data_IF_396099152499
#
_entry.id   IF_396099152499
#
_cell.length_a   1.000
_cell.length_b   1.000
_cell.length_c   1.000
_cell.angle_alpha   90.00
_cell.angle_beta   90.00
_cell.angle_gamma   90.00
#
_symmetry.space_group_name_H-M   'P 1'
#
loop_
_entity.id
_entity.type
_entity.pdbx_description
1 polymer ?
#
# COMPACT_ATOMS: atom_id res chain seq x y z
N UNK A 1 2.18 -9.68 5.77
CA UNK A 1 2.29 -10.58 4.65
C UNK A 1 1.30 -11.64 4.64
N UNK A 2 0.87 -11.97 5.91
CA UNK A 2 0.59 -13.07 6.29
C UNK A 2 -0.79 -13.61 5.86
N UNK A 3 -1.44 -12.70 6.37
CA UNK A 3 -2.89 -12.33 6.32
C UNK A 3 -3.45 -12.40 5.09
N UNK A 4 -2.67 -11.68 4.01
CA UNK A 4 -2.61 -11.76 2.86
C UNK A 4 -2.56 -12.85 2.15
N UNK A 5 -1.21 -13.67 2.01
CA UNK A 5 -1.04 -14.81 2.10
C UNK A 5 -2.34 -15.52 1.92
N UNK A 6 -2.74 -16.48 3.01
CA UNK A 6 -3.59 -16.95 3.45
C UNK A 6 -5.14 -16.90 2.90
N UNK A 7 -5.14 -15.25 2.89
CA UNK A 7 -6.32 -14.88 1.90
C UNK A 7 -6.55 -15.35 0.76
N UNK A 8 -5.52 -15.04 -0.30
CA UNK A 8 -4.94 -15.32 -1.72
C UNK A 8 -4.77 -16.54 -1.55
N UNK A 9 -4.55 -17.79 -0.74
CA UNK A 9 -4.35 -19.06 -0.84
C UNK A 9 -6.33 -19.63 -0.99
N UNK A 10 -7.18 -18.84 -0.81
CA UNK A 10 -8.33 -19.22 -0.44
C UNK A 10 -9.36 -18.78 -1.92
N UNK A 11 -8.45 -17.11 -2.32
CA UNK A 11 -9.23 -16.51 -3.67
C UNK A 11 -8.68 -17.50 -4.89
N UNK A 12 -7.34 -17.94 -4.81
CA UNK A 12 -6.98 -19.02 -5.54
C UNK A 12 -7.60 -20.09 -5.97
N UNK A 13 -7.70 -20.81 -4.80
CA UNK A 13 -8.89 -22.05 -4.90
C UNK A 13 -10.04 -21.74 -5.60
N UNK A 14 -10.39 -20.80 -4.97
CA UNK A 14 -11.94 -20.49 -5.02
C UNK A 14 -11.81 -19.81 -7.18
N UNK A 15 -10.79 -19.20 -7.66
CA UNK A 15 -10.80 -18.62 -8.63
C UNK A 15 -10.58 -19.75 -10.08
N UNK A 16 -10.22 -21.26 -9.43
CA UNK A 16 -10.10 -22.46 -10.25
C UNK A 16 -11.79 -22.77 -10.73
N UNK A 17 -12.69 -22.57 -9.86
CA UNK A 17 -13.72 -23.02 -9.98
C UNK A 17 -15.04 -21.86 -10.61
N UNK A 18 -14.55 -20.72 -9.98
CA UNK A 18 -15.38 -19.22 -9.94
C UNK A 18 -14.55 -18.42 -10.40
N UNK A 19 -13.94 -18.20 -11.55
CA UNK A 19 -13.12 -17.32 -12.04
C UNK A 19 -13.51 -15.63 -11.45
N UNK A 20 -12.63 -15.16 -10.61
CA UNK A 20 -12.17 -13.50 -10.11
C UNK A 20 -12.30 -12.50 -11.07
N UNK A 21 -11.79 -12.89 -12.62
CA UNK A 21 -11.95 -11.67 -13.61
C UNK A 21 -13.13 -11.02 -13.62
N UNK A 22 -13.11 -9.97 -13.70
CA UNK A 22 -14.15 -8.58 -14.03
C UNK A 22 -14.41 -8.40 -12.58
N UNK A 23 -14.44 -8.96 -11.71
CA UNK A 23 -14.71 -8.62 -10.13
C UNK A 23 -13.65 -7.42 -9.60
N UNK A 24 -14.61 -6.79 -9.01
CA UNK A 24 -13.99 -5.58 -8.56
C UNK A 24 -13.45 -6.32 -7.07
N UNK A 25 -12.76 -6.43 -6.78
CA UNK A 25 -11.96 -6.70 -4.97
C UNK A 25 -10.29 -6.44 -4.79
N UNK A 26 -10.28 -6.06 -3.32
CA UNK A 26 -8.89 -5.51 -3.10
C UNK A 26 -8.73 -6.18 -1.74
N UNK A 27 -7.26 -5.47 -1.10
CA UNK A 27 -6.88 -5.84 -0.10
C UNK A 27 -6.24 -4.53 0.63
N UNK A 28 -7.06 -3.89 2.55
CA UNK A 28 -6.78 -2.75 2.70
C UNK A 28 -5.51 -2.46 3.12
N UNK A 29 -4.56 -1.92 3.54
CA UNK A 29 -3.31 -1.67 4.02
C UNK A 29 -2.28 -1.47 3.21
N UNK A 30 -2.21 -3.54 3.42
CA UNK A 30 -0.75 -4.31 2.45
C UNK A 30 0.45 -3.50 3.38
N UNK A 31 0.75 -3.21 4.30
CA UNK A 31 1.77 -2.70 4.78
C UNK A 31 3.21 -2.98 4.74
N UNK A 32 3.21 -4.89 5.07
CA UNK A 32 3.84 -5.56 4.98
C UNK A 32 4.21 -6.57 3.83
N UNK A 33 3.34 -6.00 2.80
CA UNK A 33 2.97 -7.32 1.68
C UNK A 33 4.27 -7.43 1.50
N UNK A 34 4.54 -9.01 0.88
CA UNK A 34 5.74 -9.67 0.18
C UNK A 34 5.55 -9.01 -1.17
N UNK A 35 6.72 -9.73 -1.65
CA UNK A 35 6.80 -9.15 -3.65
C UNK A 35 6.33 -10.52 -4.29
N UNK A 36 6.30 -11.76 -3.48
CA UNK A 36 5.15 -13.06 -4.39
C UNK A 36 3.43 -12.48 -4.06
N UNK A 37 3.47 -11.80 -2.67
CA UNK A 37 1.86 -11.74 -2.58
C UNK A 37 1.36 -10.49 -3.58
N UNK A 38 2.24 -9.19 -4.36
CA UNK A 38 1.88 -8.84 -4.97
C UNK A 38 1.71 -9.42 -6.06
N UNK A 39 2.28 -9.97 -6.73
CA UNK A 39 2.44 -11.14 -8.14
C UNK A 39 1.36 -11.53 -8.10
N UNK A 40 1.08 -12.26 -7.24
CA UNK A 40 -0.31 -13.34 -7.25
C UNK A 40 -1.89 -12.16 -7.27
N UNK A 41 -1.79 -11.47 -6.44
CA UNK A 41 -3.11 -9.78 -6.84
C UNK A 41 -2.74 -9.48 -7.95
N UNK A 42 -1.70 -9.43 -8.91
CA UNK A 42 -1.70 -8.87 -10.21
C UNK A 42 -2.09 -9.93 -10.90
N UNK A 43 -1.73 -11.27 -10.71
CA UNK A 43 -2.42 -12.41 -11.54
C UNK A 43 -3.76 -12.46 -11.41
N UNK A 44 -4.36 -12.25 -10.45
CA UNK A 44 -5.76 -12.52 -10.47
C UNK A 44 -6.48 -10.89 -10.34
N UNK A 45 -5.82 -10.09 -10.71
CA UNK A 45 -6.70 -8.92 -11.27
C UNK A 45 -7.07 -8.12 -10.23
N UNK A 46 -6.57 -8.51 -8.96
CA UNK A 46 -7.23 -7.88 -7.58
C UNK A 46 -6.35 -6.47 -7.13
N UNK A 47 -7.23 -5.51 -6.39
CA UNK A 47 -6.88 -4.51 -5.91
C UNK A 47 -5.37 -4.00 -4.75
N UNK A 48 -4.92 -2.86 -4.61
CA UNK A 48 -4.55 -2.53 -2.72
C UNK A 48 -4.97 -1.35 -2.97
N UNK A 49 -5.84 -1.24 -1.55
CA UNK A 49 -5.86 0.09 -1.08
C UNK A 49 -5.24 0.81 0.08
N UNK A 50 -4.08 1.23 -0.21
CA UNK A 50 -2.81 2.08 0.57
C UNK A 50 -3.45 3.09 1.23
N UNK A 51 -3.44 3.10 2.85
CA UNK A 51 -4.07 4.02 4.04
C UNK A 51 -1.97 4.72 4.22
N UNK A 52 -2.09 6.54 5.05
CA UNK A 52 -0.97 7.02 5.23
C UNK A 52 -0.50 6.40 6.54
N UNK A 53 -0.93 5.85 7.31
CA UNK A 53 -0.78 5.49 8.46
C UNK A 53 0.98 5.53 9.19
N UNK A 54 1.94 5.55 8.43
CA UNK A 54 3.43 5.27 7.85
C UNK A 54 3.60 7.33 8.50
N UNK A 55 2.72 7.89 7.39
CA UNK A 55 3.14 8.99 8.03
C UNK A 55 3.02 9.78 9.52
N UNK A 56 2.28 8.92 10.57
CA UNK A 56 2.26 9.25 11.62
C UNK A 56 2.69 8.24 12.48
N UNK A 57 2.94 7.14 11.69
CA UNK A 57 3.47 5.65 13.03
C UNK A 57 5.03 5.57 12.68
N UNK A 58 5.41 6.02 11.21
CA UNK A 58 6.78 5.74 10.95
C UNK A 58 7.85 5.66 11.92
N UNK A 59 8.15 6.38 12.87
CA UNK A 59 9.24 6.31 13.93
C UNK A 59 8.74 4.99 14.85
N UNK A 60 7.86 5.19 15.39
CA UNK A 60 7.25 3.68 16.09
C UNK A 60 7.49 2.19 15.19
N UNK A 61 7.31 2.68 14.02
CA UNK A 61 7.48 1.01 13.34
C UNK A 61 9.08 0.98 13.05
N UNK A 62 9.99 2.14 12.80
CA UNK A 62 11.31 1.96 12.99
C UNK A 62 11.76 1.48 14.06
N UNK A 63 11.45 2.12 15.09
CA UNK A 63 11.84 1.75 16.68
C UNK A 63 11.83 -0.07 17.01
N UNK A 64 10.40 -0.18 16.08
CA UNK A 64 10.09 -1.60 16.27
C UNK A 64 11.07 -2.71 15.28
N UNK A 65 11.31 -2.77 14.22
CA UNK A 65 11.31 -3.41 13.05
C UNK A 65 12.49 -2.76 11.95
N UNK A 66 13.09 -1.59 12.79
CA UNK A 66 14.67 -1.42 11.92
C UNK A 66 14.40 -0.25 10.70
N UNK A 67 14.89 0.55 10.59
CA UNK A 67 14.54 1.37 9.40
C UNK A 67 14.88 1.24 7.77
N UNK A 68 15.80 -0.35 8.02
CA UNK A 68 15.39 -0.34 6.78
C UNK A 68 14.40 -1.51 6.26
N UNK A 69 13.18 -2.67 7.37
CA UNK A 69 12.41 -2.66 6.90
C UNK A 69 10.93 -1.75 6.41
N UNK A 70 11.55 -0.25 7.73
CA UNK A 70 10.29 0.72 7.52
C UNK A 70 10.33 1.25 5.95
N UNK A 71 11.31 1.74 4.97
CA UNK A 71 11.94 2.15 3.73
C UNK A 71 10.91 1.61 2.96
N UNK A 72 10.13 0.29 2.60
CA UNK A 72 9.99 -0.38 2.06
C UNK A 72 8.16 -0.69 2.48
N UNK A 73 7.64 0.27 3.35
CA UNK A 73 6.58 -0.44 3.64
C UNK A 73 5.18 0.93 4.11
N UNK A 74 4.33 1.11 3.36
CA UNK A 74 3.82 0.05 2.27
C UNK A 74 4.92 0.17 0.90
N UNK A 75 5.00 -0.71 0.23
CA UNK A 75 6.19 -1.09 -0.95
C UNK A 75 5.05 -0.10 -2.19
N UNK A 76 4.69 0.94 -2.00
CA UNK A 76 3.72 1.05 -3.03
C UNK A 76 4.09 1.83 -4.36
N UNK A 77 5.02 1.99 -4.49
CA UNK A 77 6.04 2.12 -6.05
C UNK A 77 6.04 0.90 -6.39
N UNK A 78 6.58 -0.22 -5.67
CA UNK A 78 6.60 -1.61 -6.37
C UNK A 78 5.36 -2.29 -6.62
N UNK A 79 4.46 -2.01 -5.90
CA UNK A 79 2.92 -2.24 -6.41
C UNK A 79 2.51 -2.02 -7.49
N UNK A 80 2.83 -0.67 -7.71
CA UNK A 80 2.32 -0.04 -9.31
C UNK A 80 2.92 -0.52 -10.43
N UNK A 81 4.51 -0.84 -10.22
CA UNK A 81 5.77 -1.12 -11.32
C UNK A 81 5.34 -2.59 -11.72
N UNK A 82 4.38 -3.92 -10.85
CA UNK A 82 3.93 -4.85 -10.78
C UNK A 82 2.53 -5.14 -11.47
N UNK A 83 2.05 -4.00 -11.48
CA UNK A 83 0.64 -3.50 -12.51
C UNK A 83 -0.23 -3.86 -11.36
N UNK A 84 0.10 -3.64 -10.05
CA UNK A 84 -0.95 -3.72 -9.36
C UNK A 84 -2.33 -2.47 -9.51
N UNK A 85 -3.69 -2.62 -9.69
CA UNK A 85 -4.62 -1.38 -9.25
C UNK A 85 -4.32 -0.86 -7.84
N UNK A 86 -3.74 0.58 -7.77
CA UNK A 86 -3.63 0.80 -6.32
C UNK A 86 -4.14 2.22 -5.84
N UNK A 87 -4.80 1.93 -5.24
CA UNK A 87 -5.61 3.38 -4.49
C UNK A 87 -4.90 4.16 -2.74
N UNK A 88 -5.25 5.12 -2.82
CA UNK A 88 -4.68 5.58 -2.01
C UNK A 88 -5.79 6.05 -1.03
N UNK A 89 -5.83 6.01 0.47
CA UNK A 89 -6.82 6.40 1.43
C UNK A 89 -6.65 6.91 2.54
N UNK A 90 -7.72 7.11 3.33
CA UNK A 90 -7.16 7.61 5.31
C UNK A 90 -7.10 6.51 6.12
N UNK A 91 -8.46 5.66 5.51
CA UNK A 91 -9.00 5.01 7.07
C UNK A 91 -8.82 6.05 8.20
N UNK A 92 -9.99 7.09 7.53
CA UNK A 92 -9.99 8.08 8.90
C UNK A 92 -10.79 7.57 10.16
N UNK A 93 -10.62 8.73 11.16
CA UNK A 93 -10.90 8.48 12.30
C UNK A 93 -10.71 7.24 14.00
N UNK A 94 -9.57 6.37 12.49
CA UNK A 94 -9.26 5.43 13.45
C UNK A 94 -8.01 5.01 13.16
N UNK A 95 -7.08 5.18 11.70
CA UNK A 95 -5.84 5.07 11.43
C UNK A 95 -4.98 6.33 11.45
N UNK A 96 -5.88 7.26 10.59
CA UNK A 96 -5.57 8.83 10.28
C UNK A 96 -6.20 9.74 10.50
N UNK A 97 -5.41 11.08 10.00
CA UNK A 97 -6.16 12.31 9.52
C UNK A 97 -7.27 12.31 8.15
N UNK A 98 -8.70 12.82 8.60
CA UNK A 98 -9.34 12.54 7.38
C UNK A 98 -8.50 13.71 5.75
N UNK A 99 -8.03 14.46 6.54
CA UNK A 99 -6.95 15.24 5.52
C UNK A 99 -6.03 14.65 4.04
N UNK A 100 -6.58 14.37 3.00
CA UNK A 100 -5.91 13.87 1.75
C UNK A 100 -4.61 14.66 1.88
N UNK A 101 -3.96 15.79 2.27
CA UNK A 101 -3.03 16.42 2.06
C UNK A 101 -1.38 15.69 2.38
N UNK A 102 -1.80 14.97 3.88
CA UNK A 102 -1.37 14.54 5.03
C UNK A 102 -0.39 13.49 3.98
N UNK A 103 -1.44 12.46 3.56
CA UNK A 103 -0.97 11.32 2.52
C UNK A 103 -0.43 11.77 1.34
N UNK A 104 -0.66 12.63 0.48
CA UNK A 104 0.29 12.99 -0.46
C UNK A 104 1.28 13.76 -0.44
N UNK A 105 1.32 14.38 0.61
CA UNK A 105 2.69 14.79 1.45
C UNK A 105 3.89 13.72 1.65
N UNK A 106 3.26 12.28 2.32
CA UNK A 106 4.19 11.46 2.81
C UNK A 106 4.32 10.73 1.60
N UNK A 107 3.18 9.95 0.84
CA UNK A 107 3.75 9.63 -0.16
C UNK A 107 4.52 10.14 -1.46
N UNK A 108 4.85 11.55 -1.50
CA UNK A 108 5.84 12.35 -2.46
C UNK A 108 7.09 12.41 -1.84
N UNK A 109 6.92 12.65 -0.12
CA UNK A 109 8.46 13.26 0.21
C UNK A 109 8.91 11.99 0.94
N UNK A 110 8.06 10.63 1.00
CA UNK A 110 8.72 9.85 2.05
C UNK A 110 8.95 10.27 3.55
N UNK A 111 8.44 11.30 4.07
CA UNK A 111 8.66 11.73 5.51
C UNK A 111 7.57 11.45 6.24
N UNK A 112 7.78 11.40 7.14
CA UNK A 112 6.51 11.30 8.66
C UNK A 112 6.40 12.57 9.05
N UNK A 113 4.97 12.67 9.61
CA UNK A 113 4.69 14.51 10.09
C UNK A 113 5.38 14.83 11.08
N UNK A 114 5.99 14.26 11.90
CA UNK A 114 7.30 14.04 12.89
C UNK A 114 8.78 14.87 12.35
N UNK A 115 9.20 14.41 11.07
CA UNK A 115 9.68 15.28 9.83
C UNK A 115 10.80 13.57 9.76
N UNK A 116 10.88 13.04 10.35
CA UNK A 116 11.80 11.72 10.19
C UNK A 116 11.57 11.31 8.44
N UNK A 117 12.72 11.37 7.95
CA UNK A 117 13.08 10.83 6.26
C UNK A 117 12.41 8.95 6.65
N UNK A 118 11.41 8.76 6.05
CA UNK A 118 11.33 7.11 5.94
C UNK A 118 11.48 6.70 4.74
N UNK A 119 11.31 7.39 3.71
CA UNK A 119 11.42 6.17 2.35
C UNK A 119 12.86 7.37 2.04
N UNK A 120 13.44 5.83 0.62
CA UNK A 120 14.23 6.54 0.26
C UNK A 120 13.83 7.03 -1.31
N UNK A 121 14.16 7.97 -2.02
CA UNK A 121 13.66 8.85 -3.01
C UNK A 121 13.17 7.66 -4.26
N UNK A 122 13.61 6.81 -3.99
CA UNK A 122 13.54 5.48 -5.26
C UNK A 122 11.88 5.04 -5.29
N UNK A 123 11.87 5.13 -3.42
CA UNK A 123 10.77 4.22 -3.30
C UNK A 123 9.56 5.73 -2.99
N UNK A 124 9.47 6.82 -3.20
CA UNK A 124 8.23 8.37 -2.98
C UNK A 124 8.17 8.19 -5.05
N UNK A 125 6.62 8.50 -4.69
CA UNK A 125 5.93 8.65 -6.25
C UNK A 125 5.95 10.70 -6.44
N UNK A 126 5.95 10.72 -7.20
CA UNK A 126 5.55 11.99 -8.13
C UNK A 126 4.52 12.13 -7.76
N UNK A 127 3.92 13.54 -7.37
CA UNK A 127 2.24 14.31 -7.39
C UNK A 127 1.72 13.88 -8.35
N UNK A 128 1.80 13.88 -9.37
CA UNK A 128 0.42 13.09 -10.52
C UNK A 128 0.46 11.87 -10.58
N UNK A 129 1.25 10.88 -9.54
CA UNK A 129 0.91 9.89 -9.70
C UNK A 129 0.02 9.42 -8.19
N UNK A 130 0.56 10.46 -7.24
CA UNK A 130 -0.47 10.04 -6.39
C UNK A 130 -1.22 11.03 -5.76
N UNK A 131 -1.34 12.01 -6.97
CA UNK A 131 -3.11 12.78 -6.70
C UNK A 131 -4.08 11.83 -7.80
N UNK A 132 -3.48 10.80 -8.86
CA UNK A 132 -4.29 9.70 -9.41
C UNK A 132 -4.59 8.63 -8.64
N UNK A 133 -4.06 8.66 -7.90
CA UNK A 133 -4.13 7.50 -6.75
C UNK A 133 -5.27 7.79 -5.90
N UNK A 134 -5.82 9.03 -5.87
CA UNK A 134 -6.81 10.02 -4.87
C UNK A 134 -8.08 9.96 -5.87
N UNK A 135 -7.95 10.14 -7.14
CA UNK A 135 -9.00 10.34 -7.86
C UNK A 135 -9.65 9.44 -9.29
N UNK A 136 -8.54 8.89 -9.46
CA UNK A 136 -9.03 7.53 -10.94
C UNK A 136 -8.36 6.47 -10.70
N UNK A 137 -7.59 6.31 -9.85
CA UNK A 137 -7.48 4.35 -9.74
C UNK A 137 -8.40 3.70 -9.01
#
# INVERSE_FOLDING_TARGET
>A
DETISRSLDVFEKVNKDIPLEGLNWFFDHAETISDRSIDRIAALGGGIATQHRMAYQGEYFVERYGHGVAEATPPIRRMLDKGVNVSAGTDATRVASYNPWVSLSWMVTGKTVGGMQLYPRANCLDRETALRMWTEK
#
